data_IF_818927059514
#
_entry.id   IF_818927059514
#
_cell.length_a   1.000
_cell.length_b   1.000
_cell.length_c   1.000
_cell.angle_alpha   90.00
_cell.angle_beta   90.00
_cell.angle_gamma   90.00
#
_symmetry.space_group_name_H-M   'P 1'
#
loop_
_entity.id
_entity.type
_entity.pdbx_description
1 polymer ?
#
# COMPACT_ATOMS: atom_id res chain seq x y z
N UNK A 1 6.84 -6.24 -18.17
CA UNK A 1 6.21 -7.06 -16.98
C UNK A 1 7.36 -6.46 -15.83
N UNK A 2 7.13 -4.75 -15.36
CA UNK A 2 7.92 -4.82 -13.77
C UNK A 2 6.44 -5.37 -12.72
N UNK A 3 6.58 -6.66 -12.49
CA UNK A 3 6.26 -7.44 -11.16
C UNK A 3 7.32 -7.23 -10.74
N UNK A 4 7.05 -6.66 -8.79
CA UNK A 4 7.95 -7.04 -8.05
C UNK A 4 7.33 -7.82 -6.85
N UNK A 5 8.65 -8.47 -6.17
CA UNK A 5 8.07 -9.18 -5.20
C UNK A 5 7.82 -8.44 -3.90
N UNK A 6 7.01 -8.70 -3.49
CA UNK A 6 6.67 -7.57 -2.06
C UNK A 6 6.26 -9.21 -1.08
N UNK A 7 7.16 -8.69 0.04
CA UNK A 7 6.79 -9.40 1.57
C UNK A 7 5.32 -9.31 1.92
N UNK A 8 5.26 -10.92 1.72
CA UNK A 8 4.08 -11.11 3.09
C UNK A 8 4.01 -10.60 4.10
N UNK A 9 3.07 -10.84 5.46
CA UNK A 9 3.18 -10.94 6.26
C UNK A 9 1.97 -11.82 7.26
N UNK A 10 2.59 -11.87 8.85
CA UNK A 10 1.50 -12.66 9.89
C UNK A 10 0.89 -11.63 10.88
N UNK A 11 -0.38 -11.51 11.24
CA UNK A 11 -0.51 -11.15 12.33
C UNK A 11 -2.04 -11.12 12.82
N UNK A 12 -2.78 -10.72 13.98
CA UNK A 12 -3.42 -10.47 14.67
C UNK A 12 -3.90 -9.14 14.25
N UNK A 13 -4.87 -8.61 13.52
CA UNK A 13 -6.23 -8.11 13.59
C UNK A 13 -7.33 -6.78 14.68
N UNK A 14 -7.58 -6.08 15.28
CA UNK A 14 -8.36 -5.95 16.01
C UNK A 14 -9.27 -6.26 14.72
N UNK A 15 -10.65 -6.28 15.15
CA UNK A 15 -12.06 -5.82 14.67
C UNK A 15 -12.45 -4.34 15.21
N UNK A 16 -12.56 -3.24 14.80
CA UNK A 16 -13.23 -2.25 14.95
C UNK A 16 -14.89 -2.18 14.37
N UNK A 17 -16.05 -1.97 15.38
CA UNK A 17 -17.05 -1.63 14.89
C UNK A 17 -17.67 0.05 15.67
N UNK A 18 -18.52 0.79 15.13
CA UNK A 18 -17.99 2.29 15.11
C UNK A 18 -17.28 3.03 15.95
N UNK A 19 -16.11 2.64 15.79
CA UNK A 19 -14.93 3.09 16.24
C UNK A 19 -14.54 2.99 17.39
N UNK A 20 -14.90 1.71 17.87
CA UNK A 20 -14.11 0.70 18.99
C UNK A 20 -13.71 -0.21 18.95
N UNK A 21 -12.99 -0.49 19.07
CA UNK A 21 -12.35 -1.79 19.27
C UNK A 21 -12.85 -2.76 20.09
N UNK A 22 -13.04 -3.96 19.08
CA UNK A 22 -13.74 -5.27 19.32
C UNK A 22 -12.78 -6.23 20.11
N UNK A 23 -13.14 -7.01 21.34
CA UNK A 23 -12.35 -8.06 22.15
C UNK A 23 -11.49 -8.78 21.40
N UNK A 24 -12.18 -9.37 20.16
CA UNK A 24 -11.68 -10.33 19.04
C UNK A 24 -10.86 -10.06 17.56
N UNK A 25 -9.83 -10.41 17.57
CA UNK A 25 -8.86 -10.19 16.51
C UNK A 25 -8.92 -11.32 15.26
N UNK A 26 -8.67 -10.96 14.25
CA UNK A 26 -8.66 -11.72 12.74
C UNK A 26 -7.16 -12.27 12.91
N UNK A 27 -6.83 -13.54 12.81
CA UNK A 27 -5.26 -13.49 12.10
C UNK A 27 -5.25 -13.94 10.65
N UNK A 28 -4.55 -12.63 10.17
CA UNK A 28 -4.12 -12.65 8.94
C UNK A 28 -2.92 -13.46 8.62
N UNK A 29 -2.81 -14.13 7.30
CA UNK A 29 -1.10 -14.50 7.08
C UNK A 29 -1.65 -14.49 5.54
N UNK A 30 -0.19 -13.84 4.77
CA UNK A 30 -0.27 -13.60 3.49
C UNK A 30 1.26 -13.77 3.17
N UNK A 31 1.52 -14.56 2.07
CA UNK A 31 2.55 -15.24 1.27
C UNK A 31 2.73 -15.06 -0.10
N UNK A 32 4.20 -14.98 -0.36
CA UNK A 32 3.96 -14.89 -1.95
C UNK A 32 3.18 -13.46 -2.57
N UNK A 33 3.79 -12.29 -2.39
CA UNK A 33 3.47 -10.91 -2.93
C UNK A 33 3.85 -10.64 -3.96
N UNK A 34 3.35 -10.05 -4.46
CA UNK A 34 3.77 -9.78 -6.09
C UNK A 34 2.97 -8.26 -6.30
N UNK A 35 3.53 -7.51 -6.85
CA UNK A 35 3.31 -5.83 -7.25
C UNK A 35 3.27 -5.72 -8.80
N UNK A 36 1.80 -4.53 -9.44
CA UNK A 36 1.75 -4.33 -10.05
C UNK A 36 2.04 -2.55 -10.82
N UNK A 37 2.36 -2.35 -11.74
CA UNK A 37 1.71 -0.97 -12.04
C UNK A 37 2.59 0.23 -11.12
N UNK A 38 3.77 -0.22 -11.28
CA UNK A 38 4.92 0.92 -10.52
C UNK A 38 4.81 2.06 -11.82
N UNK A 39 4.50 2.06 -13.12
CA UNK A 39 4.68 2.49 -14.64
C UNK A 39 3.79 3.47 -14.39
N UNK A 40 2.73 4.57 -13.74
CA UNK A 40 1.62 5.05 -13.76
C UNK A 40 1.62 5.99 -12.97
N UNK A 41 3.06 6.38 -12.46
CA UNK A 41 3.50 7.70 -11.60
C UNK A 41 2.82 8.93 -12.20
N UNK A 42 1.86 9.90 -11.75
CA UNK A 42 1.44 11.00 -12.32
C UNK A 42 1.47 12.11 -10.93
N UNK A 43 1.55 13.11 -11.34
CA UNK A 43 1.11 14.26 -10.37
C UNK A 43 -0.17 14.72 -10.31
N UNK A 44 -0.59 14.75 -8.85
CA UNK A 44 -2.23 14.53 -8.70
C UNK A 44 -3.00 16.46 -8.00
N UNK A 45 -1.94 17.19 -8.09
CA UNK A 45 -2.34 18.49 -7.59
C UNK A 45 -0.51 19.46 -7.92
N UNK A 46 -1.12 21.19 -7.54
CA UNK A 46 0.24 22.00 -7.43
C UNK A 46 1.27 21.37 -6.98
N UNK A 47 2.37 22.00 -6.85
CA UNK A 47 3.57 21.75 -6.43
C UNK A 47 4.18 22.76 -5.92
N UNK A 48 4.74 22.41 -4.73
CA UNK A 48 5.40 24.28 -4.23
C UNK A 48 6.84 23.96 -4.47
N UNK A 49 7.77 25.12 -5.25
CA UNK A 49 8.94 24.98 -5.72
C UNK A 49 9.54 26.14 -4.20
N UNK A 50 11.17 25.59 -3.53
CA UNK A 50 12.09 26.70 -3.32
C UNK A 50 13.62 26.29 -3.97
N UNK A 51 13.61 27.78 -4.55
CA UNK A 51 15.25 27.49 -4.90
C UNK A 51 16.28 28.06 -4.66
N UNK A 52 17.59 28.03 -4.21
CA UNK A 52 18.23 28.77 -3.82
C UNK A 52 19.79 28.54 -4.85
N UNK A 53 20.84 29.08 -4.68
CA UNK A 53 21.95 29.16 -5.42
C UNK A 53 22.64 27.63 -5.26
N UNK A 54 22.37 27.15 -4.58
CA UNK A 54 22.84 25.51 -3.47
C UNK A 54 22.06 24.42 -4.13
N UNK A 55 20.81 24.64 -3.49
CA UNK A 55 19.42 24.23 -3.00
C UNK A 55 18.42 24.38 -3.95
N UNK A 56 17.72 23.01 -4.31
CA UNK A 56 16.45 22.95 -5.29
C UNK A 56 15.30 22.17 -4.38
N UNK A 57 14.21 22.39 -3.67
CA UNK A 57 13.16 21.36 -3.24
C UNK A 57 12.20 21.50 -3.80
N UNK A 58 11.51 20.60 -4.18
CA UNK A 58 9.92 20.66 -5.11
C UNK A 58 9.39 19.26 -4.03
N UNK A 59 7.96 20.55 -3.65
CA UNK A 59 7.02 19.37 -2.36
C UNK A 59 5.85 19.44 -3.48
N UNK A 60 5.38 18.16 -4.11
CA UNK A 60 4.24 17.85 -4.17
C UNK A 60 3.31 16.58 -3.94
N UNK A 61 1.95 16.41 -4.48
CA UNK A 61 0.92 14.70 -4.35
C UNK A 61 1.27 14.43 -5.71
N UNK A 62 2.16 13.21 -5.27
CA UNK A 62 1.90 12.65 -6.54
C UNK A 62 1.01 10.93 -6.84
N UNK A 63 0.83 10.45 -7.38
CA UNK A 63 -0.63 9.28 -7.38
C UNK A 63 -0.09 8.61 -8.74
N UNK A 64 -0.59 7.15 -8.17
CA UNK A 64 -0.39 5.94 -9.30
C UNK A 64 -2.19 5.87 -9.87
N UNK A 65 -1.95 5.17 -11.17
CA UNK A 65 -3.61 5.21 -11.22
C UNK A 65 -4.05 4.27 -10.90
N UNK A 66 -3.56 2.86 -10.29
CA UNK A 66 -4.12 2.19 -9.91
C UNK A 66 -2.66 1.20 -9.90
N UNK A 67 -2.89 0.36 -8.00
CA UNK A 67 -1.97 0.21 -7.69
C UNK A 67 -2.15 -1.54 -6.91
N UNK A 68 -2.00 -2.45 -7.57
CA UNK A 68 -2.39 -3.64 -7.22
C UNK A 68 -1.40 -4.58 -6.31
N UNK A 69 -1.83 -5.04 -5.43
CA UNK A 69 -0.86 -6.60 -4.62
C UNK A 69 -1.57 -7.50 -4.67
N UNK A 70 -0.83 -8.76 -5.30
CA UNK A 70 -1.65 -10.14 -5.27
C UNK A 70 -0.52 -10.86 -4.53
N UNK A 71 -1.39 -12.18 -3.95
CA UNK A 71 -0.72 -13.19 -3.03
C UNK A 71 -1.45 -13.94 -3.01
N UNK A 72 -0.57 -15.09 -3.37
CA UNK A 72 -0.91 -16.31 -4.15
C UNK A 72 -1.53 -17.31 -2.83
N UNK A 73 -0.74 -17.00 -1.77
CA UNK A 73 -0.91 -17.69 -0.36
C UNK A 73 -1.85 -16.81 0.31
N UNK A 74 -2.81 -16.98 1.08
CA UNK A 74 -3.59 -16.31 2.09
C UNK A 74 -4.47 -17.40 3.11
N UNK A 75 -4.01 -17.09 4.11
CA UNK A 75 -4.82 -17.58 5.59
C UNK A 75 -5.41 -16.70 6.45
N UNK A 76 -6.82 -16.80 6.59
CA UNK A 76 -7.59 -16.08 8.18
C UNK A 76 -8.15 -16.96 8.61
N UNK A 77 -7.61 -16.47 9.76
CA UNK A 77 -8.39 -17.29 11.51
C UNK A 77 -9.41 -16.48 12.03
N UNK A 78 -10.48 -16.98 12.56
CA UNK A 78 -11.71 -15.86 12.71
C UNK A 78 -12.22 -16.83 14.28
N UNK A 79 -12.25 -16.59 15.50
CA UNK A 79 -12.64 -17.97 16.39
C UNK A 79 -12.18 -19.18 16.26
N UNK A 80 -13.11 -20.12 15.97
CA UNK A 80 -12.41 -21.32 15.63
C UNK A 80 -12.81 -21.37 13.68
N UNK A 81 -13.27 -20.26 12.83
CA UNK A 81 -13.20 -20.68 11.90
C UNK A 81 -11.52 -19.92 10.71
N UNK A 82 -11.20 -20.96 10.39
CA UNK A 82 -10.45 -20.78 8.98
C UNK A 82 -10.52 -20.65 7.37
N UNK A 83 -10.21 -20.10 7.38
CA UNK A 83 -10.42 -19.99 5.41
C UNK A 83 -8.71 -20.12 4.66
N UNK A 84 -8.20 -20.47 3.25
CA UNK A 84 -7.52 -20.54 2.74
C UNK A 84 -7.51 -20.31 1.58
N UNK A 85 -7.18 -19.20 0.63
CA UNK A 85 -6.88 -18.91 -0.57
C UNK A 85 -6.02 -18.44 -1.03
N UNK A 86 -6.21 -17.10 -1.77
CA UNK A 86 -5.72 -15.88 -2.45
C UNK A 86 -6.41 -14.56 -1.98
N UNK A 87 -5.45 -13.47 -2.04
CA UNK A 87 -5.72 -12.17 -1.19
C UNK A 87 -5.35 -10.95 -2.80
N UNK A 88 -6.10 -10.48 -2.59
CA UNK A 88 -5.81 -9.14 -3.74
C UNK A 88 -6.25 -7.94 -3.00
N UNK A 89 -5.10 -6.98 -3.19
CA UNK A 89 -5.35 -5.13 -2.66
C UNK A 89 -5.50 -4.54 -3.65
N UNK A 90 -6.57 -4.04 -4.18
CA UNK A 90 -6.45 -3.25 -5.08
C UNK A 90 -6.62 -1.67 -4.51
N UNK A 91 -5.38 -0.77 -5.10
CA UNK A 91 -6.21 0.71 -4.32
C UNK A 91 -5.24 2.15 -5.55
N UNK A 92 -5.44 3.18 -4.97
CA UNK A 92 -4.95 4.15 -5.95
C UNK A 92 -4.09 5.33 -4.25
N UNK A 93 -2.98 4.94 -4.23
CA UNK A 93 -2.10 6.05 -3.21
C UNK A 93 -2.71 7.76 -3.72
N UNK A 94 -2.37 8.38 -2.49
CA UNK A 94 -2.13 9.23 -3.00
C UNK A 94 -1.07 9.88 -1.85
N UNK A 95 0.60 10.39 -2.21
CA UNK A 95 1.35 10.42 -2.02
C UNK A 95 2.14 11.74 -1.86
N UNK A 96 2.93 12.17 -0.74
CA UNK A 96 2.98 13.71 -0.45
C UNK A 96 4.79 13.12 -0.27
N UNK A 97 5.64 13.59 -1.60
CA UNK A 97 6.34 13.61 -2.05
C UNK A 97 7.26 15.49 -1.94
N UNK A 98 8.74 14.94 -0.98
CA UNK A 98 9.57 16.04 -0.97
C UNK A 98 10.96 16.14 -1.74
N UNK A 99 11.01 16.19 -2.78
CA UNK A 99 12.36 15.81 -3.58
C UNK A 99 13.52 17.18 -3.14
N UNK A 100 14.69 16.97 -3.37
CA UNK A 100 15.79 17.40 -3.40
C UNK A 100 16.55 17.55 -4.35
N UNK A 101 17.49 18.83 -4.87
CA UNK A 101 18.97 18.92 -4.84
C UNK A 101 19.79 19.21 -4.92
N UNK A 102 20.99 19.23 -4.41
CA UNK A 102 22.06 20.13 -3.73
C UNK A 102 23.19 19.70 -5.11
N UNK A 103 24.64 20.26 -4.80
CA UNK A 103 25.56 19.92 -5.93
C UNK A 103 25.76 18.76 -5.47
N UNK A 104 25.51 17.87 -4.54
CA UNK A 104 26.15 16.44 -4.34
C UNK A 104 25.02 15.50 -4.01
N UNK A 105 23.86 15.87 -3.77
CA UNK A 105 22.98 14.81 -3.92
C UNK A 105 21.75 15.42 -4.50
N UNK A 106 20.81 14.25 -5.08
CA UNK A 106 19.78 14.59 -5.49
C UNK A 106 18.80 13.20 -5.77
N UNK A 107 17.54 13.36 -4.62
CA UNK A 107 16.96 12.20 -4.10
C UNK A 107 15.83 13.07 -3.49
N UNK A 108 14.45 11.91 -3.35
CA UNK A 108 13.18 11.88 -2.57
C UNK A 108 14.27 12.15 -0.78
N UNK A 109 13.80 13.23 -0.23
CA UNK A 109 13.93 13.19 1.20
C UNK A 109 12.76 13.29 2.07
N UNK A 110 11.27 13.50 1.88
CA UNK A 110 10.36 12.73 2.49
C UNK A 110 9.88 12.30 1.42
N UNK A 111 8.79 11.42 2.17
CA UNK A 111 7.76 10.41 1.40
C UNK A 111 7.05 9.80 2.45
N UNK A 112 5.79 9.77 2.31
CA UNK A 112 4.15 9.73 2.74
C UNK A 112 2.67 9.39 2.09
N UNK A 113 2.30 8.62 2.48
CA UNK A 113 0.59 8.32 1.80
C UNK A 113 -0.01 9.06 2.76
N UNK A 114 -0.64 10.28 2.10
CA UNK A 114 -1.42 11.61 2.33
C UNK A 114 -3.16 10.32 3.18
N UNK A 115 -3.32 9.70 1.46
CA UNK A 115 -4.59 9.10 1.13
C UNK A 115 -4.79 7.64 0.40
N UNK A 116 -5.34 6.99 0.77
CA UNK A 116 -5.64 5.97 -0.14
C UNK A 116 -7.41 5.88 -0.56
N UNK A 117 -7.58 6.00 -1.88
CA UNK A 117 -8.58 6.15 -2.58
C UNK A 117 -8.74 4.60 -3.11
N UNK A 118 -9.82 4.05 -3.26
CA UNK A 118 -10.97 3.10 -3.92
C UNK A 118 -9.97 1.46 -3.26
N UNK A 119 -9.71 1.57 -2.52
CA UNK A 119 -9.26 0.21 -1.71
C UNK A 119 -10.39 -0.45 -2.01
N UNK A 120 -10.29 -1.57 -2.74
CA UNK A 120 -10.22 -2.60 -2.78
C UNK A 120 -9.91 -4.19 -2.54
N UNK A 121 -10.24 -5.15 -1.68
CA UNK A 121 -10.16 -6.09 -1.13
C UNK A 121 -11.09 -7.80 -2.05
N UNK A 122 -10.09 -8.07 -2.52
CA UNK A 122 -10.60 -9.72 -3.50
C UNK A 122 -10.08 -10.80 -2.50
N UNK A 123 -10.86 -11.85 -1.51
CA UNK A 123 -10.33 -12.85 -1.32
C UNK A 123 -11.18 -14.05 -1.98
N UNK A 124 -10.63 -14.56 -2.60
CA UNK A 124 -11.08 -15.36 -3.77
C UNK A 124 -10.32 -17.50 -2.80
N UNK A 125 -11.66 -17.99 -2.18
CA UNK A 125 -11.27 -19.30 -0.90
C UNK A 125 -11.80 -20.38 -1.98
N UNK A 126 -12.14 -21.36 -2.18
CA UNK A 126 -12.77 -22.77 -2.62
C UNK A 126 -14.45 -22.86 -1.43
N UNK A 127 -14.10 -22.64 -0.18
CA UNK A 127 -14.97 -23.10 1.02
C UNK A 127 -16.55 -21.48 0.98
N UNK A 128 -17.49 -22.17 0.67
CA UNK A 128 -18.80 -21.68 0.94
C UNK A 128 -19.20 -21.57 1.58
N UNK A 129 -18.81 -22.06 2.82
CA UNK A 129 -19.35 -22.31 4.10
C UNK A 129 -19.88 -20.86 4.96
N UNK A 130 -20.55 -21.00 5.67
CA UNK A 130 -21.33 -20.02 6.68
C UNK A 130 -20.20 -19.34 7.50
N UNK A 131 -19.39 -19.86 7.62
CA UNK A 131 -17.58 -19.85 8.19
C UNK A 131 -16.80 -19.25 7.62
N UNK A 132 -17.06 -19.39 6.27
CA UNK A 132 -16.03 -18.86 5.38
C UNK A 132 -16.70 -17.72 4.88
N UNK A 133 -17.72 -17.33 4.92
CA UNK A 133 -18.25 -16.09 4.88
C UNK A 133 -18.04 -15.17 6.14
N UNK A 134 -18.54 -15.33 7.66
CA UNK A 134 -18.46 -14.75 8.49
C UNK A 134 -16.60 -14.31 8.89
N UNK A 135 -15.46 -15.55 8.26
CA UNK A 135 -14.33 -15.23 8.53
C UNK A 135 -13.98 -13.55 7.51
N UNK A 136 -14.80 -14.10 6.26
CA UNK A 136 -14.28 -12.70 4.91
C UNK A 136 -14.62 -11.73 5.73
N UNK A 137 -16.19 -11.47 6.14
CA UNK A 137 -16.77 -10.41 6.37
C UNK A 137 -15.83 -9.85 7.75
N UNK A 138 -15.13 -10.70 8.91
CA UNK A 138 -14.56 -10.20 9.83
C UNK A 138 -12.68 -9.41 9.45
N UNK A 139 -12.25 -10.49 8.06
CA UNK A 139 -10.90 -10.06 7.16
C UNK A 139 -11.22 -8.40 6.56
N UNK A 140 -12.57 -7.99 6.02
CA UNK A 140 -12.58 -6.99 5.32
C UNK A 140 -13.10 -5.77 6.82
N UNK A 141 -13.10 -5.83 7.41
CA UNK A 141 -13.67 -5.20 8.80
C UNK A 141 -12.56 -4.08 9.23
N UNK A 142 -11.74 -5.30 9.54
CA UNK A 142 -10.32 -5.28 10.31
C UNK A 142 -9.21 -4.48 9.14
N UNK A 143 -9.38 -4.48 7.46
CA UNK A 143 -8.58 -4.44 7.16
C UNK A 143 -8.84 -3.11 6.83
N UNK A 144 -10.19 -2.53 6.59
CA UNK A 144 -11.10 -1.41 6.32
C UNK A 144 -10.44 0.13 7.23
N UNK A 145 -10.47 -0.45 8.10
CA UNK A 145 -9.64 1.05 8.98
C UNK A 145 -8.15 0.92 9.07
N UNK A 146 -7.39 0.62 8.35
CA UNK A 146 -6.32 -0.12 7.79
C UNK A 146 -5.46 0.90 7.25
N UNK A 147 -5.19 2.01 7.10
CA UNK A 147 -4.57 2.90 6.35
C UNK A 147 -3.26 2.39 6.95
N UNK A 148 -2.70 1.99 7.89
CA UNK A 148 -1.70 1.12 8.57
C UNK A 148 -1.57 -0.33 8.71
N UNK A 149 -2.10 -0.89 7.14
CA UNK A 149 -1.60 -2.17 6.81
C UNK A 149 -0.54 -2.32 6.03
N UNK A 150 0.65 -3.29 6.81
CA UNK A 150 2.22 -3.83 5.90
C UNK A 150 2.15 -3.41 4.93
N UNK A 151 0.89 -4.03 4.22
CA UNK A 151 1.36 -3.80 2.50
C UNK A 151 0.98 -2.22 2.20
N UNK A 152 0.81 -1.59 2.73
CA UNK A 152 1.11 0.20 2.29
C UNK A 152 2.41 1.03 2.85
N UNK A 153 3.27 0.09 3.91
CA UNK A 153 4.95 0.27 4.17
C UNK A 153 5.49 -0.52 2.88
N UNK A 154 5.29 -1.96 2.53
CA UNK A 154 5.66 -2.11 1.40
C UNK A 154 5.78 -1.68 0.61
N UNK A 155 4.24 -1.03 -0.10
CA UNK A 155 4.65 -0.28 -0.84
C UNK A 155 5.34 0.70 -1.41
N UNK A 156 5.34 1.67 0.26
CA UNK A 156 6.19 3.10 0.31
C UNK A 156 7.64 2.87 -0.18
N UNK A 157 7.94 1.68 0.64
CA UNK A 157 9.89 1.04 0.47
C UNK A 157 9.61 1.15 -1.06
N UNK A 158 8.91 0.22 -2.02
CA UNK A 158 9.22 0.05 -3.38
C UNK A 158 9.10 0.87 -4.27
N UNK A 159 8.14 2.15 -4.13
CA UNK A 159 7.62 3.17 -4.83
C UNK A 159 8.53 4.05 -4.20
N UNK A 160 9.49 3.96 -3.82
CA UNK A 160 11.01 4.54 -3.54
C UNK A 160 11.65 4.59 -4.50
N UNK A 161 12.05 3.40 -4.98
CA UNK A 161 12.92 3.41 -5.59
C UNK A 161 12.40 3.92 -7.45
N UNK A 162 11.15 3.53 -7.65
CA UNK A 162 10.12 4.09 -9.25
C UNK A 162 10.43 5.65 -8.76
N UNK A 163 9.73 6.47 -7.57
CA UNK A 163 10.62 7.49 -7.71
C UNK A 163 12.05 8.26 -8.02
N UNK A 164 12.91 7.34 -7.62
CA UNK A 164 14.26 7.95 -7.64
C UNK A 164 15.05 7.49 -9.15
N UNK A 165 14.11 6.93 -10.08
CA UNK A 165 14.57 6.06 -11.35
C UNK A 165 13.95 7.01 -12.31
N UNK A 166 12.52 6.97 -12.00
CA UNK A 166 11.61 8.12 -12.83
C UNK A 166 11.71 9.35 -12.66
N UNK A 167 11.48 10.39 -11.33
CA UNK A 167 11.35 11.49 -11.39
C UNK A 167 12.65 12.12 -10.93
N UNK A 168 13.93 11.31 -10.58
CA UNK A 168 14.97 11.77 -10.14
C UNK A 168 15.75 11.58 -12.19
N UNK A 169 15.69 10.92 -12.84
CA UNK A 169 16.27 11.16 -13.94
C UNK A 169 15.60 12.83 -14.47
N UNK A 170 14.60 13.41 -14.78
CA UNK A 170 14.00 14.18 -15.30
C UNK A 170 14.17 15.56 -14.32
N UNK A 171 14.42 15.40 -12.95
CA UNK A 171 14.35 16.71 -11.80
C UNK A 171 15.91 16.98 -11.51
N UNK A 172 16.52 15.98 -11.62
CA UNK A 172 18.28 15.75 -11.48
C UNK A 172 19.10 16.16 -12.07
N UNK A 173 18.66 16.26 -13.75
CA UNK A 173 19.18 16.72 -14.78
C UNK A 173 19.54 18.28 -15.27
#
# INVERSE_FOLDING_TARGET
DDTLDVDGFNRHIHLTLFGFNLPWKVFIELNDGSMYSMATLSRSGDVQECSNSTYRAVQGVFTFDRMEMNYKSFEATFLYWKIVGTFSYKFRPNMNVVYTQTDEDCGPVSYSIESVENAEYDIITDDNSWGSWLVTKAVYSALRKGDNTPMLQYFLQRSWVSMVVNFGRYYCT
#
